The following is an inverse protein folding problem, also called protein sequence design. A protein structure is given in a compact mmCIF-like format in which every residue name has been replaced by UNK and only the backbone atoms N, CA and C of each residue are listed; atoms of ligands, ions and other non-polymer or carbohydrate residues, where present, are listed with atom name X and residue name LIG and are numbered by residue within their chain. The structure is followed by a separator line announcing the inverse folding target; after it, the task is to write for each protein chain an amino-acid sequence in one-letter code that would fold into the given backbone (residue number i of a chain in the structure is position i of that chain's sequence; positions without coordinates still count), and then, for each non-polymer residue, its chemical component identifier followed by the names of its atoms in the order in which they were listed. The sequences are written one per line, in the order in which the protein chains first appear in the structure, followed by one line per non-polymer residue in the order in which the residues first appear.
data_IF_286358979930
#
_entry.id   IF_286358979930
#
_cell.length_a   1.000
_cell.length_b   1.000
_cell.length_c   1.000
_cell.angle_alpha   90.00
_cell.angle_beta   90.00
_cell.angle_gamma   90.00
#
_symmetry.space_group_name_H-M   'P 1'
#
loop_
_entity.id
_entity.type
_entity.pdbx_description
1 polymer ?
#
# COMPACT_ATOMS: atom_id res chain seq x y z
N UNK A 1 -41.67 10.44 -1.15
CA UNK A 1 -40.85 10.99 -1.70
C UNK A 1 -40.62 11.64 -1.94
N UNK A 2 -39.49 12.77 -1.76
CA UNK A 2 -39.03 14.05 -1.11
C UNK A 2 -37.79 14.13 -2.24
N UNK A 3 -38.09 14.92 -3.03
CA UNK A 3 -38.10 15.73 -4.59
C UNK A 3 -36.52 15.73 -4.35
N UNK A 4 -36.07 15.48 -5.59
CA UNK A 4 -34.24 15.54 -5.55
C UNK A 4 -33.71 17.06 -5.80
N UNK A 5 -34.62 18.02 -5.94
CA UNK A 5 -34.32 18.95 -5.90
C UNK A 5 -34.35 19.82 -4.51
N UNK A 6 -34.54 19.11 -3.02
CA UNK A 6 -34.19 19.34 -2.01
C UNK A 6 -32.84 19.14 -1.69
N UNK A 7 -32.67 17.89 -2.32
CA UNK A 7 -31.41 17.34 -2.65
C UNK A 7 -30.59 18.31 -3.18
N UNK A 8 -29.95 19.11 -3.73
CA UNK A 8 -29.18 19.81 -5.10
C UNK A 8 -28.43 21.09 -3.39
N UNK A 9 -30.00 21.18 -2.65
CA UNK A 9 -30.02 22.57 -1.88
C UNK A 9 -28.74 22.80 -0.62
N UNK A 10 -29.05 21.39 -0.25
CA UNK A 10 -28.10 21.00 0.84
C UNK A 10 -26.71 21.02 0.62
N UNK A 11 -25.99 20.16 -0.86
CA UNK A 11 -25.26 20.11 -1.10
C UNK A 11 -24.41 21.85 -1.74
N UNK A 12 -25.25 22.78 -1.97
CA UNK A 12 -24.56 23.87 -2.12
C UNK A 12 -24.57 24.77 -1.19
N UNK A 13 -25.24 24.55 0.40
CA UNK A 13 -24.94 24.82 1.45
C UNK A 13 -23.67 24.45 1.98
N UNK A 14 -22.60 23.36 1.39
CA UNK A 14 -21.39 22.69 2.58
C UNK A 14 -20.70 23.01 1.72
N UNK A 15 -20.58 22.85 0.25
CA UNK A 15 -19.30 22.82 -0.32
C UNK A 15 -19.29 23.98 -0.88
N UNK A 16 -18.65 25.46 -0.60
CA UNK A 16 -18.68 27.16 -1.29
C UNK A 16 -16.80 27.03 -0.94
N UNK A 17 -15.86 25.37 -1.60
CA UNK A 17 -14.69 26.45 -1.47
C UNK A 17 -14.06 25.56 -2.97
N UNK A 18 -13.80 26.79 -3.51
CA UNK A 18 -12.69 26.30 -4.60
C UNK A 18 -13.79 25.50 -5.68
N UNK A 19 -13.86 26.44 -6.91
CA UNK A 19 -13.78 26.07 -8.65
C UNK A 19 -13.15 26.98 -9.22
N UNK A 20 -12.30 27.03 -9.11
CA UNK A 20 -11.30 27.45 -10.48
C UNK A 20 -11.39 26.74 -11.55
N UNK A 21 -12.00 27.04 -12.66
CA UNK A 21 -12.17 26.46 -13.83
C UNK A 21 -11.71 27.49 -15.14
N UNK A 22 -10.55 26.39 -15.59
CA UNK A 22 -9.74 26.20 -16.95
C UNK A 22 -10.57 25.98 -18.24
N UNK A 23 -10.74 27.49 -18.98
CA UNK A 23 -10.83 27.54 -20.33
C UNK A 23 -10.23 26.42 -21.17
N UNK A 24 -11.62 25.64 -21.95
CA UNK A 24 -10.74 25.26 -23.32
C UNK A 24 -11.12 26.19 -24.32
N UNK A 25 -10.03 25.94 -25.40
CA UNK A 25 -10.13 26.64 -26.84
C UNK A 25 -11.10 26.08 -28.09
N UNK A 26 -11.92 26.94 -28.25
CA UNK A 26 -12.13 26.99 -30.21
C UNK A 26 -13.39 25.18 -29.97
N UNK A 27 -14.17 25.40 -31.01
CA UNK A 27 -14.80 26.13 -32.12
C UNK A 27 -16.41 26.14 -32.08
N UNK A 28 -16.94 27.30 -33.10
CA UNK A 28 -17.76 26.56 -33.96
C UNK A 28 -19.42 27.55 -33.92
N UNK A 29 -19.73 28.45 -33.99
CA UNK A 29 -20.54 29.52 -34.10
C UNK A 29 -22.33 28.70 -34.26
N UNK A 30 -22.60 28.73 -32.83
CA UNK A 30 -24.11 28.83 -32.42
C UNK A 30 -24.32 30.00 -31.51
N UNK A 31 -24.23 31.47 -31.07
CA UNK A 31 -25.20 32.25 -30.26
C UNK A 31 -24.16 31.54 -28.78
N UNK A 32 -23.29 33.08 -28.48
CA UNK A 32 -23.10 32.79 -26.79
C UNK A 32 -23.82 32.90 -25.58
N UNK A 33 -24.74 34.49 -26.49
CA UNK A 33 -25.77 34.58 -25.72
C UNK A 33 -27.03 33.70 -25.00
N UNK A 34 -27.34 32.80 -26.02
CA UNK A 34 -28.49 32.05 -25.33
C UNK A 34 -27.85 30.85 -24.01
N UNK A 35 -26.77 30.70 -24.36
CA UNK A 35 -25.86 29.73 -23.66
C UNK A 35 -25.62 30.28 -22.17
N UNK A 36 -25.33 31.36 -21.84
CA UNK A 36 -25.09 32.67 -21.21
C UNK A 36 -26.03 32.80 -20.19
N UNK A 37 -27.67 33.45 -21.05
CA UNK A 37 -28.92 33.23 -20.64
C UNK A 37 -29.14 32.09 -19.64
N UNK A 38 -29.03 31.01 -20.29
CA UNK A 38 -29.55 29.51 -19.44
C UNK A 38 -28.44 29.32 -18.57
N UNK A 39 -26.86 29.60 -18.67
CA UNK A 39 -26.42 29.30 -17.43
C UNK A 39 -26.60 30.18 -16.32
N UNK A 40 -26.83 31.77 -16.62
CA UNK A 40 -26.84 32.43 -15.71
C UNK A 40 -28.51 32.25 -15.29
N UNK A 41 -29.91 31.96 -15.77
CA UNK A 41 -31.00 31.92 -15.31
C UNK A 41 -30.70 30.65 -14.37
N UNK A 42 -29.70 29.29 -14.90
CA UNK A 42 -29.65 28.25 -14.29
C UNK A 42 -28.71 28.14 -12.84
N UNK A 43 -27.48 29.19 -12.42
CA UNK A 43 -27.53 29.39 -11.54
C UNK A 43 -28.33 30.49 -10.57
N UNK A 44 -28.91 31.58 -11.07
CA UNK A 44 -29.73 32.01 -10.62
C UNK A 44 -30.74 31.40 -9.85
N UNK A 45 -31.15 30.31 -10.17
CA UNK A 45 -32.23 29.61 -10.01
C UNK A 45 -31.76 28.63 -8.84
N UNK A 46 -30.50 28.11 -8.82
CA UNK A 46 -30.15 27.32 -8.24
C UNK A 46 -29.33 27.89 -6.66
N UNK A 47 -28.95 29.51 -6.83
CA UNK A 47 -28.59 30.02 -5.91
C UNK A 47 -29.56 30.68 -5.21
N UNK A 48 -30.89 30.92 -5.69
CA UNK A 48 -32.08 31.29 -4.84
C UNK A 48 -32.67 30.09 -3.96
N UNK A 49 -32.72 28.50 -4.49
CA UNK A 49 -33.04 27.84 -4.01
C UNK A 49 -32.07 27.32 -2.73
N UNK A 50 -30.77 27.24 -2.75
CA UNK A 50 -29.94 27.49 -1.90
C UNK A 50 -29.87 28.67 -0.34
N UNK A 51 -30.07 29.63 -0.69
CA UNK A 51 -30.15 31.06 -0.12
C UNK A 51 -31.97 30.95 0.75
N UNK A 52 -32.51 30.06 -0.04
CA UNK A 52 -33.83 29.64 0.50
C UNK A 52 -33.80 28.71 2.05
N UNK A 53 -33.43 27.59 1.51
CA UNK A 53 -33.14 26.82 2.38
C UNK A 53 -32.17 26.70 3.18
N UNK A 54 -31.22 27.53 2.86
CA UNK A 54 -30.42 27.68 4.01
C UNK A 54 -31.12 28.90 5.13
N UNK A 55 -32.02 29.80 4.44
CA UNK A 55 -32.85 30.32 5.52
C UNK A 55 -33.93 29.02 6.35
N UNK A 56 -34.64 28.20 5.55
CA UNK A 56 -35.37 27.68 6.38
C UNK A 56 -34.73 26.41 7.19
N UNK A 57 -33.21 26.10 7.11
CA UNK A 57 -32.64 25.45 8.08
C UNK A 57 -32.37 26.35 9.11
N UNK A 58 -31.75 27.24 8.99
CA UNK A 58 -31.57 28.38 10.17
C UNK A 58 -33.04 28.73 11.06
N UNK A 59 -33.93 28.75 10.53
CA UNK A 59 -35.14 29.33 11.14
C UNK A 59 -35.81 28.03 11.84
N UNK A 60 -36.28 26.62 11.13
CA UNK A 60 -37.13 26.36 11.25
C UNK A 60 -36.57 24.67 11.82
N UNK A 61 -34.92 24.36 11.92
CA UNK A 61 -34.36 23.37 12.63
C UNK A 61 -33.60 23.91 13.69
N UNK A 62 -34.22 23.37 14.54
CA UNK A 62 -33.48 23.24 15.49
C UNK A 62 -32.00 22.63 15.89
N UNK A 63 -31.06 23.00 16.21
CA UNK A 63 -29.89 22.68 16.31
C UNK A 63 -29.63 21.09 16.75
N UNK A 64 -30.38 20.63 17.67
CA UNK A 64 -30.11 19.11 17.71
C UNK A 64 -30.55 18.39 16.57
N UNK A 65 -31.42 18.94 15.91
CA UNK A 65 -31.86 18.32 14.26
C UNK A 65 -30.56 18.05 13.23
N UNK A 66 -30.04 19.83 13.51
CA UNK A 66 -28.66 19.69 12.21
C UNK A 66 -27.76 18.38 12.06
N UNK A 67 -26.83 18.04 12.96
CA UNK A 67 -26.44 16.95 13.50
C UNK A 67 -27.05 15.68 13.14
N UNK A 68 -28.45 15.33 13.33
CA UNK A 68 -29.17 13.98 12.99
C UNK A 68 -29.62 14.03 11.37
N UNK A 69 -29.81 15.10 10.97
CA UNK A 69 -29.94 15.19 9.25
C UNK A 69 -28.39 15.34 8.76
N UNK A 70 -27.43 16.06 8.63
CA UNK A 70 -26.31 15.79 8.41
C UNK A 70 -25.72 14.72 8.10
N UNK A 71 -26.10 13.82 9.36
CA UNK A 71 -25.38 12.45 9.67
C UNK A 71 -26.10 11.68 8.59
N UNK A 72 -27.60 11.42 9.05
CA UNK A 72 -28.56 10.94 7.63
C UNK A 72 -28.30 11.08 6.57
N UNK A 73 -28.65 12.33 6.04
CA UNK A 73 -27.63 12.80 4.66
C UNK A 73 -26.51 12.46 3.92
N UNK A 74 -25.52 12.16 4.85
CA UNK A 74 -24.46 11.51 4.17
C UNK A 74 -24.37 9.98 4.68
N UNK A 75 -24.93 10.23 5.67
CA UNK A 75 -25.53 8.41 5.16
C UNK A 75 -26.04 7.92 3.86
N UNK A 76 -26.74 8.55 3.79
CA UNK A 76 -27.89 8.51 2.45
C UNK A 76 -26.84 8.95 0.82
N UNK A 77 -26.12 9.95 0.70
CA UNK A 77 -25.38 10.55 -0.27
C UNK A 77 -24.31 8.91 -0.68
N UNK A 78 -24.00 8.65 0.56
CA UNK A 78 -22.86 7.55 0.60
C UNK A 78 -23.66 6.22 -0.25
N UNK A 79 -25.21 6.24 0.33
CA UNK A 79 -25.60 4.77 -0.68
C UNK A 79 -25.68 5.09 -2.47
N UNK A 80 -25.24 6.27 -2.64
CA UNK A 80 -25.08 6.78 -4.37
C UNK A 80 -23.89 6.71 -4.92
N UNK A 81 -23.26 6.90 -3.86
CA UNK A 81 -21.32 6.58 -4.27
C UNK A 81 -21.54 4.89 -4.75
N UNK A 82 -21.13 4.86 -6.04
CA UNK A 82 -20.52 3.84 -7.26
C UNK A 82 -18.58 3.82 -6.40
N UNK A 83 -18.37 4.97 -5.49
CA UNK A 83 -17.04 4.21 -5.24
C UNK A 83 -16.89 3.87 -3.55
N UNK A 84 -16.07 2.76 -3.69
CA UNK A 84 -15.93 1.99 -2.70
C UNK A 84 -14.48 2.63 -2.02
N UNK A 85 -13.87 2.66 -1.34
CA UNK A 85 -12.73 3.05 -0.68
C UNK A 85 -12.62 2.35 0.79
N UNK A 86 -11.56 1.40 0.69
CA UNK A 86 -10.99 0.17 1.16
C UNK A 86 -9.84 0.99 2.38
N UNK A 87 -9.55 0.93 3.75
CA UNK A 87 -8.72 1.94 4.50
C UNK A 87 -7.75 1.07 5.05
N UNK A 88 -6.56 0.79 4.77
CA UNK A 88 -5.44 0.47 4.87
C UNK A 88 -4.55 1.11 6.36
N UNK A 89 -4.57 0.59 7.58
CA UNK A 89 -3.83 1.66 8.26
C UNK A 89 -2.43 1.04 8.51
N UNK A 90 -1.45 1.44 8.71
CA UNK A 90 -0.13 0.95 8.85
C UNK A 90 0.78 0.22 10.17
N UNK A 91 -0.47 0.43 11.00
CA UNK A 91 -0.11 -0.48 11.67
C UNK A 91 -1.67 -1.24 12.29
N UNK A 92 -1.71 -2.78 12.88
CA UNK A 92 -3.24 -2.94 13.47
C UNK A 92 -2.57 -3.42 15.24
N UNK A 93 -2.74 -2.51 15.81
CA UNK A 93 -2.02 -2.80 17.49
C UNK A 93 -0.91 -2.45 17.44
N UNK A 94 -0.01 -3.52 17.85
CA UNK A 94 0.88 -3.49 18.25
C UNK A 94 2.02 -4.21 16.76
N UNK A 95 1.33 -5.06 15.85
CA UNK A 95 2.07 -5.22 14.80
C UNK A 95 1.63 -3.99 13.45
N UNK A 96 2.99 -4.40 12.77
CA UNK A 96 3.00 -3.76 11.12
C UNK A 96 2.11 -4.47 10.36
N UNK A 97 0.96 -3.65 9.72
CA UNK A 97 0.06 -4.46 9.02
C UNK A 97 0.54 -4.66 7.21
N UNK A 98 0.38 -6.10 7.45
CA UNK A 98 1.65 -6.83 5.93
C UNK A 98 1.30 -6.21 4.99
N UNK A 99 -0.23 -5.87 4.76
CA UNK A 99 -0.62 -5.38 3.04
C UNK A 99 -0.63 -4.32 3.07
N UNK A 100 -0.04 -3.51 3.97
CA UNK A 100 0.51 -2.05 3.63
C UNK A 100 1.78 -2.06 3.22
N UNK A 101 2.58 -2.55 4.32
CA UNK A 101 4.18 -2.66 4.00
C UNK A 101 4.47 -3.74 2.54
N UNK A 102 3.54 -4.73 2.04
CA UNK A 102 3.33 -5.17 0.97
C UNK A 102 3.29 -4.07 0.08
N UNK A 103 1.65 -3.46 -0.06
CA UNK A 103 1.66 -2.24 -0.68
C UNK A 103 2.67 -0.95 -0.83
N UNK A 104 3.14 -1.01 -0.53
CA UNK A 104 4.38 0.20 0.05
C UNK A 104 5.03 -0.30 -0.97
N UNK A 105 5.96 -1.46 -1.20
CA UNK A 105 6.50 -1.94 -1.52
C UNK A 105 6.31 -2.10 -3.21
N UNK A 106 5.32 -2.44 -3.47
CA UNK A 106 4.72 -3.11 -4.88
C UNK A 106 4.53 -2.00 -5.70
N UNK A 107 3.81 -0.45 -5.10
CA UNK A 107 3.79 0.43 -5.44
C UNK A 107 4.72 1.26 -6.08
N UNK A 108 6.33 1.35 -4.88
CA UNK A 108 7.34 1.49 -5.45
C UNK A 108 8.33 1.56 -6.58
N UNK A 109 7.77 0.49 -7.17
CA UNK A 109 8.29 -0.30 -8.20
C UNK A 109 7.55 0.40 -9.69
N UNK A 110 6.06 0.83 -9.63
CA UNK A 110 5.31 1.20 -10.59
C UNK A 110 5.15 2.51 -10.42
N UNK A 111 5.43 3.24 -9.51
CA UNK A 111 5.22 4.88 -9.07
C UNK A 111 5.98 5.72 -10.16
N UNK A 112 6.70 5.11 -10.94
CA UNK A 112 7.71 5.39 -11.67
C UNK A 112 7.89 6.81 -12.63
N UNK A 113 6.21 6.70 -13.36
CA UNK A 113 6.21 7.67 -14.66
C UNK A 113 5.28 8.84 -14.82
N UNK A 114 4.37 8.32 -13.46
CA UNK A 114 2.90 9.10 -13.73
C UNK A 114 3.15 10.16 -12.54
N UNK A 115 3.75 9.99 -11.01
CA UNK A 115 3.86 10.92 -10.06
C UNK A 115 4.99 12.11 -9.52
N UNK A 116 4.14 12.62 -9.29
CA UNK A 116 5.14 14.23 -9.41
C UNK A 116 5.74 14.01 -8.31
N UNK A 117 5.52 13.92 -6.76
CA UNK A 117 6.23 13.88 -5.71
C UNK A 117 6.05 12.48 -5.37
N UNK A 118 8.10 12.36 -4.87
CA UNK A 118 8.43 10.52 -4.15
C UNK A 118 8.89 10.57 -3.07
N UNK A 119 8.92 10.28 -1.73
CA UNK A 119 9.52 9.99 -0.99
C UNK A 119 10.76 8.76 -1.34
N UNK A 120 12.03 10.00 -1.09
CA UNK A 120 13.43 9.12 -1.11
C UNK A 120 14.14 9.16 0.36
N UNK A 121 14.20 7.64 0.53
CA UNK A 121 15.01 6.95 2.02
C UNK A 121 16.30 6.46 1.53
N UNK A 122 17.34 6.62 2.35
CA UNK A 122 18.54 6.23 2.37
C UNK A 122 19.02 5.27 3.70
N UNK A 123 18.91 4.44 4.26
CA UNK A 123 19.35 3.85 5.73
C UNK A 123 20.96 3.39 5.20
N UNK A 124 21.83 3.69 6.83
CA UNK A 124 22.94 3.62 6.45
C UNK A 124 23.51 1.59 6.22
N UNK A 125 22.80 0.99 6.39
CA UNK A 125 22.63 -0.55 6.32
C UNK A 125 21.66 -0.72 4.89
N UNK A 126 21.54 -0.47 4.30
CA UNK A 126 20.27 -0.70 2.63
C UNK A 126 21.57 -0.18 1.85
N UNK A 127 21.45 -1.22 0.83
CA UNK A 127 22.64 -0.62 -0.27
C UNK A 127 21.82 0.28 -0.76
N UNK A 128 20.28 -0.35 -1.17
CA UNK A 128 19.95 0.70 -2.44
C UNK A 128 19.04 2.02 -1.77
N UNK A 129 18.97 2.97 -2.79
CA UNK A 129 17.77 4.05 -2.28
C UNK A 129 16.54 3.62 -2.38
N UNK A 130 15.59 3.62 -1.09
CA UNK A 130 14.15 3.31 -1.21
C UNK A 130 13.08 4.41 -1.64
N UNK A 131 12.92 4.10 -2.76
CA UNK A 131 11.38 5.27 -3.25
C UNK A 131 10.38 4.96 -2.64
N UNK A 132 9.75 5.51 -2.04
CA UNK A 132 8.15 5.70 -1.83
C UNK A 132 7.26 6.29 -2.13
N UNK A 133 6.01 6.40 -2.04
CA UNK A 133 5.24 7.27 -2.45
C UNK A 133 5.01 8.22 -1.47
N UNK A 134 4.70 9.71 -1.59
CA UNK A 134 5.01 10.71 -0.95
C UNK A 134 3.02 10.98 -0.49
N UNK A 135 3.09 11.46 0.59
CA UNK A 135 1.76 11.94 1.33
C UNK A 135 0.91 13.02 0.58
N UNK A 136 -0.34 12.41 0.24
CA UNK A 136 -1.53 12.84 -0.40
C UNK A 136 -1.32 12.81 -1.99
N UNK A 137 -0.19 11.80 -2.99
CA UNK A 137 -0.77 11.94 -4.04
C UNK A 137 -1.19 10.98 -4.12
N UNK A 138 -1.89 10.42 -5.67
CA UNK A 138 -2.87 9.67 -6.00
C UNK A 138 -2.21 8.64 -7.37
N UNK A 139 -1.74 7.48 -6.85
CA UNK A 139 -1.34 6.82 -8.19
C UNK A 139 -2.56 5.64 -8.78
N UNK A 140 -2.86 5.01 -10.26
CA UNK A 140 -4.34 4.63 -10.23
C UNK A 140 -3.59 3.63 -10.92
N UNK A 141 -3.88 2.61 -10.77
CA UNK A 141 -2.82 1.11 -10.64
C UNK A 141 -4.36 0.27 -11.46
N UNK A 142 -3.85 -0.72 -12.61
CA UNK A 142 -4.98 -1.06 -13.37
C UNK A 142 -4.54 -2.69 -13.20
N UNK A 143 -5.86 -3.26 -12.45
CA UNK A 143 -5.57 -4.70 -13.06
C UNK A 143 -6.49 -5.18 -13.35
N UNK A 144 -6.83 -6.17 -13.76
CA UNK A 144 -7.48 -6.97 -14.82
C UNK A 144 -8.99 -5.97 -16.17
N UNK A 145 -8.04 -5.08 -16.17
CA UNK A 145 -8.73 -3.64 -17.06
C UNK A 145 -9.89 -2.90 -15.84
N UNK A 146 -9.40 -3.41 -14.47
CA UNK A 146 -10.39 -2.36 -13.73
C UNK A 146 -9.30 -1.20 -13.09
N UNK A 147 -9.84 -0.21 -12.85
CA UNK A 147 -9.18 1.25 -12.50
C UNK A 147 -9.05 0.78 -10.72
N UNK A 148 -7.86 0.83 -10.02
CA UNK A 148 -7.73 1.06 -8.64
C UNK A 148 -6.77 2.67 -8.50
N UNK A 149 -7.85 2.99 -7.92
CA UNK A 149 -6.93 4.58 -7.09
C UNK A 149 -6.33 4.45 -5.63
N UNK A 150 -5.03 4.15 -5.82
CA UNK A 150 -4.60 4.17 -4.07
C UNK A 150 -3.87 6.03 -3.65
N UNK A 151 -4.25 6.11 -2.79
CA UNK A 151 -4.12 7.22 -2.15
C UNK A 151 -3.07 7.21 -1.13
N UNK A 152 -2.19 7.71 -0.61
CA UNK A 152 -1.12 7.72 0.67
C UNK A 152 -1.79 9.07 1.52
N UNK A 153 -2.53 8.49 2.67
CA UNK A 153 -3.14 9.49 3.61
C UNK A 153 -2.94 10.21 5.10
N UNK A 154 -2.42 10.75 5.51
CA UNK A 154 -2.85 10.98 6.97
C UNK A 154 -3.09 11.86 7.85
N UNK A 155 -4.01 11.30 9.11
CA UNK A 155 -4.93 11.93 9.41
C UNK A 155 -3.81 12.65 10.50
N UNK A 156 -4.13 13.95 11.29
CA UNK A 156 -3.61 14.19 12.15
C UNK A 156 -5.01 14.43 13.25
N UNK A 157 -4.38 13.37 14.41
CA UNK A 157 -5.25 13.53 15.32
C UNK A 157 -5.00 14.39 16.45
N UNK A 158 -5.61 15.25 16.43
CA UNK A 158 -5.21 15.45 17.61
C UNK A 158 -4.38 15.80 18.70
N UNK A 159 -3.15 16.38 18.85
CA UNK A 159 -2.31 16.08 19.09
C UNK A 159 -2.45 15.77 21.31
N UNK A 160 -2.11 14.72 21.51
CA UNK A 160 -1.84 14.88 23.21
C UNK A 160 -0.73 14.68 23.24
N UNK A 161 0.09 15.58 23.13
CA UNK A 161 1.83 16.08 23.53
C UNK A 161 1.83 14.95 25.10
N UNK A 162 2.54 14.00 24.71
CA UNK A 162 2.79 13.46 25.96
C UNK A 162 4.48 13.88 25.90
N UNK A 163 4.38 14.71 26.57
CA UNK A 163 6.13 15.15 26.86
C UNK A 163 6.54 13.83 27.73
N UNK A 164 7.35 13.03 27.61
CA UNK A 164 8.06 12.43 28.63
C UNK A 164 9.52 12.66 28.49
N UNK A 165 9.73 12.87 30.08
CA UNK A 165 11.01 13.97 30.10
C UNK A 165 12.18 13.50 29.96
N UNK A 166 12.19 12.44 29.46
CA UNK A 166 13.32 11.75 28.89
C UNK A 166 13.78 11.79 27.27
N UNK A 167 14.41 12.60 26.88
CA UNK A 167 14.57 13.22 25.14
C UNK A 167 15.95 12.22 24.98
N UNK A 168 15.74 10.79 24.29
CA UNK A 168 16.73 10.05 23.73
C UNK A 168 15.94 9.59 22.27
N UNK A 169 15.58 10.36 21.54
CA UNK A 169 15.64 10.85 20.28
C UNK A 169 14.69 10.21 19.62
N UNK A 170 13.30 10.30 20.26
CA UNK A 170 12.18 9.08 19.23
C UNK A 170 11.79 10.32 19.27
N UNK A 171 11.08 10.89 17.56
CA UNK A 171 10.24 11.77 17.39
C UNK A 171 8.96 11.11 17.48
N UNK A 172 8.04 11.38 18.44
CA UNK A 172 7.32 9.98 18.75
C UNK A 172 5.63 10.92 17.55
N UNK A 173 5.71 10.50 16.39
CA UNK A 173 5.03 10.82 15.57
C UNK A 173 3.46 10.50 15.46
N UNK A 174 2.71 11.48 15.84
CA UNK A 174 1.32 11.55 16.22
C UNK A 174 0.27 11.46 14.99
N UNK A 175 1.21 11.42 14.09
CA UNK A 175 0.16 11.23 12.65
C UNK A 175 0.02 9.95 12.09
N UNK A 176 -1.25 9.40 12.16
CA UNK A 176 -1.91 8.08 11.62
C UNK A 176 -2.05 7.91 10.13
N UNK A 177 -0.96 7.22 9.71
CA UNK A 177 -0.89 7.04 7.53
C UNK A 177 -1.96 5.50 7.54
N UNK A 178 -2.62 5.95 6.36
CA UNK A 178 -3.19 5.14 5.96
C UNK A 178 -3.12 5.14 4.51
N UNK A 179 -2.96 3.68 4.08
CA UNK A 179 -3.13 3.81 2.44
C UNK A 179 -4.56 3.47 2.17
N UNK A 180 -5.56 4.46 1.29
CA UNK A 180 -6.97 4.62 1.00
C UNK A 180 -6.68 3.38 -0.12
N UNK A 181 -7.99 2.91 -1.18
CA UNK A 181 -7.48 2.15 -2.33
C UNK A 181 -9.24 2.38 -2.92
N UNK A 182 -9.41 3.54 -3.53
CA UNK A 182 -10.59 3.85 -3.99
C UNK A 182 -11.29 3.20 -5.40
N UNK A 183 -12.25 2.58 -5.83
CA UNK A 183 -12.45 1.68 -6.99
C UNK A 183 -14.03 1.77 -6.94
N UNK A 184 -14.79 1.14 -8.04
CA UNK A 184 -16.04 0.91 -8.18
C UNK A 184 -16.58 -0.07 -7.36
N UNK A 185 -17.69 -0.13 -6.74
CA UNK A 185 -18.18 -0.74 -5.76
C UNK A 185 -17.85 -2.43 -5.67
N UNK A 186 -18.85 -2.54 -7.45
CA UNK A 186 -19.43 -3.54 -8.09
C UNK A 186 -17.44 -4.63 -8.55
N UNK A 187 -16.72 -4.34 -8.40
CA UNK A 187 -15.02 -5.19 -7.90
C UNK A 187 -14.39 -4.96 -6.79
N UNK A 188 -15.55 -5.29 -5.59
CA UNK A 188 -15.06 -5.30 -4.27
C UNK A 188 -14.32 -7.19 -4.31
N UNK A 189 -15.34 -7.47 -4.81
CA UNK A 189 -14.74 -9.13 -4.72
C UNK A 189 -13.21 -9.79 -5.64
N UNK A 190 -13.35 -8.68 -6.35
CA UNK A 190 -11.95 -9.00 -7.28
C UNK A 190 -11.03 -8.00 -6.64
N UNK A 191 -10.83 -6.98 -5.95
CA UNK A 191 -10.15 -6.35 -5.08
C UNK A 191 -9.78 -7.75 -3.76
N UNK A 192 -10.62 -8.06 -3.10
CA UNK A 192 -10.39 -8.36 -1.85
C UNK A 192 -9.62 -9.81 -2.38
N UNK A 193 -10.02 -10.64 -3.67
CA UNK A 193 -9.31 -11.84 -3.53
C UNK A 193 -8.93 -12.45 -4.20
N UNK A 194 -8.69 -11.18 -5.34
CA UNK A 194 -7.67 -11.60 -6.60
C UNK A 194 -6.21 -10.31 -6.06
N UNK A 195 -6.98 -8.83 -6.51
CA UNK A 195 -5.87 -7.64 -6.38
C UNK A 195 -5.02 -7.76 -5.04
N UNK A 196 -5.54 -7.87 -3.89
CA UNK A 196 -4.95 -7.17 -2.78
C UNK A 196 -3.72 -8.37 -2.87
N UNK A 197 -4.24 -10.00 -2.43
CA UNK A 197 -3.67 -11.20 -2.57
C UNK A 197 -2.25 -11.06 -3.75
N UNK A 198 -2.93 -11.13 -4.87
CA UNK A 198 -1.42 -10.69 -5.46
C UNK A 198 -0.63 -9.68 -5.74
N UNK A 199 -1.18 -8.47 -4.91
CA UNK A 199 0.20 -7.30 -4.27
C UNK A 199 0.73 -7.94 -3.33
N UNK A 200 0.32 -8.57 -2.13
CA UNK A 200 1.04 -9.46 -1.03
C UNK A 200 2.19 -10.22 -1.94
N UNK A 201 1.56 -11.02 -2.85
CA UNK A 201 2.35 -12.31 -3.35
C UNK A 201 4.07 -11.51 -4.35
N UNK A 202 3.48 -10.43 -5.04
CA UNK A 202 4.49 -9.72 -5.97
C UNK A 202 5.48 -8.89 -4.86
N UNK A 203 4.99 -8.50 -3.45
CA UNK A 203 5.75 -8.03 -2.45
C UNK A 203 6.66 -9.42 -1.98
N UNK A 204 6.07 -10.37 -1.61
CA UNK A 204 7.29 -11.69 -1.21
C UNK A 204 8.30 -12.35 -2.42
N UNK A 205 7.64 -12.43 -3.74
CA UNK A 205 8.91 -12.39 -4.64
C UNK A 205 9.47 -11.24 -4.99
N UNK A 206 9.35 -10.04 -4.42
CA UNK A 206 10.52 -9.22 -4.88
C UNK A 206 11.39 -9.19 -3.48
N UNK A 207 10.59 -9.30 -2.74
CA UNK A 207 11.32 -9.32 -1.21
C UNK A 207 12.74 -10.98 -1.49
N UNK A 208 11.98 -11.67 -2.09
CA UNK A 208 12.76 -13.07 -2.40
C UNK A 208 14.48 -12.72 -3.42
N UNK A 209 13.89 -12.04 -4.24
CA UNK A 209 14.58 -11.49 -5.34
C UNK A 209 15.64 -10.48 -4.51
N UNK A 210 15.46 -9.92 -3.87
CA UNK A 210 16.47 -8.81 -3.33
C UNK A 210 16.63 -9.66 -2.28
N UNK A 211 16.66 -10.48 -1.51
CA UNK A 211 17.11 -11.39 -0.78
C UNK A 211 18.97 -11.76 -0.85
N UNK A 212 20.02 -11.13 -0.06
CA UNK A 212 20.76 -11.51 -0.39
C UNK A 212 20.90 -13.09 0.84
N UNK A 213 22.02 -14.00 0.10
CA UNK A 213 22.18 -15.02 0.71
C UNK A 213 23.40 -14.20 1.82
N UNK A 214 22.69 -15.16 2.96
CA UNK A 214 23.54 -14.61 4.26
C UNK A 214 24.08 -15.70 5.00
N UNK A 215 25.75 -15.34 4.92
CA UNK A 215 26.42 -16.49 6.13
C UNK A 215 26.21 -16.33 7.45
N UNK A 216 25.84 -16.99 8.19
CA UNK A 216 25.53 -17.13 10.01
C UNK A 216 26.34 -17.90 10.21
N UNK A 217 27.03 -16.58 11.45
CA UNK A 217 28.22 -17.51 12.16
C UNK A 217 28.01 -17.47 13.80
N UNK A 218 28.83 -18.33 14.60
CA UNK A 218 28.51 -18.28 16.20
C UNK A 218 29.15 -17.10 16.67
N UNK A 219 28.71 -16.19 17.69
CA UNK A 219 29.35 -15.58 17.88
C UNK A 219 29.29 -15.79 19.84
N UNK A 220 30.59 -15.76 20.21
CA UNK A 220 30.53 -15.65 21.87
C UNK A 220 30.40 -14.66 22.57
N UNK A 221 29.31 -14.31 23.26
CA UNK A 221 29.20 -12.92 23.92
C UNK A 221 30.18 -13.16 25.23
N UNK A 222 31.10 -12.00 25.67
CA UNK A 222 31.30 -12.19 26.92
C UNK A 222 30.27 -11.92 27.92
N UNK A 223 30.65 -12.04 29.20
CA UNK A 223 30.43 -12.85 30.65
C UNK A 223 28.86 -12.23 30.92
N UNK A 224 28.68 -11.15 30.24
CA UNK A 224 26.87 -10.37 30.58
C UNK A 224 26.14 -10.22 30.01
N UNK A 225 25.86 -11.27 29.47
CA UNK A 225 24.67 -11.48 28.70
C UNK A 225 23.89 -12.55 28.72
N UNK A 226 22.40 -12.82 29.03
CA UNK A 226 21.95 -13.88 29.02
C UNK A 226 22.27 -15.00 27.97
N UNK A 227 21.85 -14.84 26.69
CA UNK A 227 23.20 -15.71 25.85
C UNK A 227 24.30 -15.65 25.26
N UNK A 228 24.60 -16.69 26.29
CA UNK A 228 25.90 -16.83 25.61
C UNK A 228 26.66 -17.01 23.69
N UNK A 229 25.45 -17.05 23.27
CA UNK A 229 25.95 -17.07 21.70
C UNK A 229 24.73 -17.05 21.27
N UNK A 230 25.12 -16.03 20.00
CA UNK A 230 24.14 -15.48 19.06
C UNK A 230 24.70 -15.55 17.71
N UNK A 231 23.51 -16.20 16.68
CA UNK A 231 24.21 -16.18 15.51
C UNK A 231 23.69 -14.57 14.30
N UNK A 232 24.69 -14.58 14.21
CA UNK A 232 25.24 -13.14 13.61
C UNK A 232 25.01 -13.10 11.91
N UNK A 233 24.59 -12.80 11.38
CA UNK A 233 24.36 -13.11 9.92
C UNK A 233 25.40 -11.84 8.94
N UNK A 234 26.18 -12.19 8.01
CA UNK A 234 27.23 -11.70 7.17
C UNK A 234 26.86 -11.53 5.77
N UNK A 235 26.68 -10.61 4.90
CA UNK A 235 26.23 -10.87 3.37
C UNK A 235 27.22 -11.91 2.82
N UNK A 236 27.20 -12.91 2.18
CA UNK A 236 27.52 -13.49 1.14
C UNK A 236 27.75 -13.33 -0.31
N UNK A 237 28.92 -12.38 -0.42
CA UNK A 237 28.96 -12.53 -1.46
C UNK A 237 29.70 -13.13 -2.25
N UNK A 238 29.41 -14.41 -3.23
CA UNK A 238 29.66 -15.26 -3.79
C UNK A 238 29.84 -15.42 -5.25
N UNK A 239 31.18 -15.52 -5.92
CA UNK A 239 30.97 -15.02 -7.26
C UNK A 239 30.16 -16.80 -8.23
N UNK A 240 30.25 -17.74 -7.03
CA UNK A 240 30.23 -18.88 -8.00
C UNK A 240 28.43 -19.60 -7.64
N UNK A 241 27.58 -19.10 -9.24
CA UNK A 241 26.65 -19.93 -9.66
C UNK A 241 26.80 -21.33 -10.00
N UNK A 242 26.05 -22.15 -9.39
CA UNK A 242 25.55 -23.52 -10.29
C UNK A 242 25.53 -23.82 -11.36
N UNK A 243 26.07 -23.09 -12.46
CA UNK A 243 26.77 -22.99 -13.61
C UNK A 243 28.38 -22.70 -13.92
N UNK A 244 28.56 -21.88 -13.02
CA UNK A 244 30.42 -21.61 -12.67
C UNK A 244 30.88 -22.81 -12.19
N UNK A 245 30.55 -23.63 -11.48
CA UNK A 245 30.93 -24.48 -10.47
C UNK A 245 31.58 -25.35 -11.56
N UNK A 246 32.83 -25.43 -11.68
CA UNK A 246 33.38 -27.32 -11.84
C UNK A 246 33.15 -28.68 -11.63
N UNK A 247 32.44 -29.11 -12.20
CA UNK A 247 32.05 -30.56 -11.79
C UNK A 247 31.35 -31.26 -12.71
N UNK A 248 31.75 -32.44 -12.87
CA UNK A 248 31.09 -33.52 -13.92
C UNK A 248 29.53 -32.98 -13.80
N UNK A 249 28.80 -33.18 -15.29
CA UNK A 249 27.92 -32.49 -15.44
C UNK A 249 26.76 -33.43 -15.45
N UNK A 250 27.04 -34.63 -15.33
CA UNK A 250 25.68 -35.65 -14.99
C UNK A 250 26.16 -35.93 -13.22
N UNK A 251 26.95 -35.51 -12.61
CA UNK A 251 26.84 -35.33 -11.09
C UNK A 251 26.26 -34.05 -11.24
N UNK A 252 26.19 -32.71 -11.34
CA UNK A 252 25.42 -31.71 -10.95
C UNK A 252 24.05 -32.20 -11.43
N UNK A 253 23.52 -32.41 -12.79
CA UNK A 253 22.51 -32.90 -12.71
C UNK A 253 21.47 -33.69 -11.66
N UNK A 254 22.52 -34.64 -11.44
CA UNK A 254 21.85 -35.90 -10.23
C UNK A 254 21.42 -34.84 -8.94
N UNK A 255 22.81 -34.04 -8.62
CA UNK A 255 22.08 -32.88 -7.65
C UNK A 255 21.32 -31.98 -7.47
N UNK A 256 21.18 -31.67 -8.60
CA UNK A 256 19.99 -30.36 -8.57
C UNK A 256 18.48 -31.53 -8.65
N UNK A 257 18.78 -32.05 -9.83
CA UNK A 257 17.21 -33.09 -9.61
C UNK A 257 17.13 -33.62 -7.97
N UNK A 258 17.80 -34.13 -7.06
CA UNK A 258 17.81 -34.40 -5.93
C UNK A 258 17.13 -33.47 -5.48
N UNK A 259 17.60 -32.22 -5.32
CA UNK A 259 17.48 -31.48 -4.39
C UNK A 259 15.95 -30.30 -4.80
N UNK A 260 15.56 -30.34 -6.12
CA UNK A 260 14.10 -30.50 -6.91
C UNK A 260 13.35 -31.21 -5.98
N UNK A 261 13.60 -32.75 -6.04
CA UNK A 261 12.83 -33.56 -5.61
C UNK A 261 12.36 -33.57 -4.15
N UNK A 262 13.30 -32.76 -3.63
CA UNK A 262 13.37 -32.76 -1.86
C UNK A 262 12.25 -31.82 -1.59
N UNK A 263 12.72 -30.28 -1.88
CA UNK A 263 11.76 -29.28 -2.03
C UNK A 263 10.25 -29.66 -2.33
N UNK A 264 9.75 -30.48 -3.29
CA UNK A 264 8.40 -30.86 -3.56
C UNK A 264 7.67 -31.88 -2.56
N UNK A 265 8.73 -32.68 -2.04
CA UNK A 265 8.12 -33.76 -1.03
C UNK A 265 7.90 -33.07 0.70
N UNK A 266 8.17 -32.05 0.80
CA UNK A 266 7.57 -31.28 2.01
C UNK A 266 5.87 -31.88 2.34
N UNK A 267 5.04 -32.17 1.50
CA UNK A 267 3.84 -32.58 2.16
C UNK A 267 3.64 -34.35 1.94
N UNK A 268 4.88 -34.85 1.50
CA UNK A 268 4.79 -36.05 1.52
C UNK A 268 5.47 -36.54 3.14
N UNK A 269 6.33 -36.16 3.54
CA UNK A 269 7.13 -36.05 4.83
C UNK A 269 6.17 -36.15 5.69
N UNK A 270 5.23 -34.80 5.83
CA UNK A 270 4.05 -34.35 6.85
C UNK A 270 3.58 -36.00 6.63
N UNK A 271 2.81 -36.50 6.09
CA UNK A 271 2.22 -37.32 5.34
C UNK A 271 2.55 -38.65 6.39
N UNK A 272 3.36 -38.88 5.96
CA UNK A 272 4.49 -39.90 6.74
C UNK A 272 5.25 -39.85 7.90
N UNK A 273 4.95 -38.96 8.98
CA UNK A 273 5.32 -38.18 9.61
C UNK A 273 6.65 -38.38 10.58
N UNK A 274 7.62 -38.24 9.21
CA UNK A 274 8.89 -38.06 8.99
C UNK A 274 9.50 -36.84 9.40
N UNK A 275 10.73 -36.47 9.54
CA UNK A 275 11.07 -35.16 9.63
C UNK A 275 11.57 -35.21 8.21
N UNK A 276 10.87 -33.75 7.97
CA UNK A 276 11.73 -32.88 6.64
C UNK A 276 13.20 -32.35 6.75
N UNK A 277 14.03 -33.70 6.41
CA UNK A 277 15.34 -32.89 6.33
C UNK A 277 16.32 -34.19 5.17
N UNK A 278 17.63 -33.38 4.83
CA UNK A 278 18.31 -33.95 3.91
C UNK A 278 19.42 -33.77 4.12
N UNK A 279 20.80 -34.57 4.16
CA UNK A 279 21.95 -34.53 4.43
C UNK A 279 22.43 -34.63 3.02
N UNK A 280 24.14 -33.85 2.62
CA UNK A 280 24.95 -34.36 1.65
C UNK A 280 26.01 -34.06 2.34
N UNK A 281 26.91 -34.94 1.97
CA UNK A 281 28.33 -35.16 2.23
C UNK A 281 29.08 -35.08 0.80
N UNK A 282 29.96 -34.35 0.78
CA UNK A 282 30.82 -33.71 -0.14
C UNK A 282 32.42 -34.12 -0.02
N UNK A 283 33.12 -35.25 -0.82
CA UNK A 283 34.13 -35.29 -0.15
C UNK A 283 35.24 -35.48 -1.33
N UNK A 284 36.47 -35.32 -1.30
CA UNK A 284 38.00 -35.28 -2.06
C UNK A 284 39.18 -34.63 -1.65
N UNK A 285 39.90 -34.05 -2.67
CA UNK A 285 40.77 -33.28 -2.09
C UNK A 285 40.82 -31.98 -1.81
N UNK A 286 41.59 -31.20 -1.16
CA UNK A 286 41.29 -29.35 -0.96
C UNK A 286 41.50 -29.01 -2.03
N UNK A 287 40.70 -27.63 -2.13
CA UNK A 287 40.42 -26.83 -3.23
C UNK A 287 39.44 -27.71 -4.25
N UNK A 288 38.71 -28.62 -3.73
CA UNK A 288 38.10 -28.99 -5.47
C UNK A 288 36.52 -28.66 -5.89
N UNK A 289 36.03 -27.03 -5.27
CA UNK A 289 35.13 -26.50 -5.43
C UNK A 289 34.21 -26.93 -4.38
N UNK A 290 34.34 -27.74 -3.33
CA UNK A 290 33.10 -28.47 -2.55
C UNK A 290 32.67 -27.39 -1.53
N UNK A 291 33.38 -26.38 -1.28
CA UNK A 291 32.82 -25.01 -0.56
C UNK A 291 31.50 -24.01 -1.74
N UNK A 292 32.27 -24.16 -3.05
CA UNK A 292 32.15 -22.94 -3.61
C UNK A 292 30.85 -23.23 -4.27
N UNK A 293 30.47 -24.99 -3.78
CA UNK A 293 29.36 -25.68 -4.64
C UNK A 293 28.05 -25.32 -3.65
N UNK A 294 28.63 -24.62 -2.08
CA UNK A 294 27.43 -24.62 -1.31
C UNK A 294 26.92 -23.51 -0.82
N UNK A 295 27.74 -22.62 -0.88
CA UNK A 295 27.93 -21.41 -1.59
C UNK A 295 26.65 -20.93 -2.62
#
# INVERSE_FOLDING_TARGET
MLCPVILLVFVASSTTSELTFKMPSSSSTKSPILTAKRVISTVGSVAAVAVVARSVSREYLPDEFRQYFYLTFRKFLNKFSTQLTMVIYESEGFSDNEIYTATQLYLADRITSDIHRLKVTKTPNEPLINVTMELNEEYTDIYDGVKFNWSLVSKKNPTREYHTHEDNGRSTRSDLRSLELTFHWKHKDLALNAYLPFIINEAKTKRQNEKTVKLFTVEKKTSYTRYPTTWTPVNLDHPATFETVAMDAGMKEKLVRDLDRFLERREYYRRVGKAWKRGYLLYGPPGTGKSSLIA
#
